data_IF_820048204649
#
_entry.id   IF_820048204649
#
_cell.length_a   1.000
_cell.length_b   1.000
_cell.length_c   1.000
_cell.angle_alpha   90.00
_cell.angle_beta   90.00
_cell.angle_gamma   90.00
#
_symmetry.space_group_name_H-M   'P 1'
#
loop_
_entity.id
_entity.type
_entity.pdbx_description
1 polymer ?
#
# COMPACT_ATOMS: atom_id res chain seq x y z
N UNK A 1 71.88 -10.60 -6.32
CA UNK A 1 70.95 -11.97 -7.30
C UNK A 1 70.09 -12.54 -6.47
N UNK A 2 68.77 -12.40 -6.42
CA UNK A 2 67.70 -13.01 -5.78
C UNK A 2 66.83 -13.51 -7.23
N UNK A 3 66.48 -14.96 -7.16
CA UNK A 3 65.76 -15.89 -7.43
C UNK A 3 64.09 -15.22 -7.99
N UNK A 4 63.32 -15.07 -8.48
CA UNK A 4 61.51 -14.40 -8.85
C UNK A 4 61.76 -15.84 -8.05
N UNK A 5 60.44 -15.60 -7.17
CA UNK A 5 59.32 -15.97 -6.52
C UNK A 5 57.99 -16.81 -7.86
N UNK A 6 57.97 -18.36 -7.24
CA UNK A 6 57.54 -19.38 -8.30
C UNK A 6 55.68 -18.23 -7.96
N UNK A 7 55.10 -18.10 -8.44
CA UNK A 7 53.82 -17.52 -8.57
C UNK A 7 52.45 -18.19 -7.55
N UNK A 8 51.93 -17.61 -6.55
CA UNK A 8 50.50 -18.32 -5.85
C UNK A 8 49.82 -18.98 -6.61
N UNK A 9 49.66 -20.23 -7.00
CA UNK A 9 48.38 -21.17 -7.30
C UNK A 9 47.21 -20.49 -6.80
N UNK A 10 46.26 -19.72 -7.59
CA UNK A 10 45.04 -19.41 -6.68
C UNK A 10 44.03 -20.77 -6.62
N UNK A 11 44.04 -21.27 -5.49
CA UNK A 11 42.94 -22.61 -4.96
C UNK A 11 41.60 -21.66 -5.30
N UNK A 12 41.03 -21.44 -6.48
CA UNK A 12 39.71 -21.70 -6.99
C UNK A 12 38.66 -22.47 -6.37
N UNK A 13 37.29 -23.12 -5.28
CA UNK A 13 36.63 -23.48 -4.77
C UNK A 13 35.76 -24.70 -6.10
N UNK A 14 35.90 -23.87 -7.26
CA UNK A 14 34.96 -24.43 -8.49
C UNK A 14 36.43 -25.21 -9.27
N UNK A 15 36.11 -26.22 -9.66
CA UNK A 15 36.92 -27.46 -10.39
C UNK A 15 36.23 -27.48 -12.07
N UNK A 16 37.33 -27.69 -12.65
CA UNK A 16 36.65 -27.92 -14.26
C UNK A 16 35.40 -29.49 -13.58
N UNK A 17 34.31 -29.08 -14.58
CA UNK A 17 33.42 -30.51 -14.56
C UNK A 17 33.70 -31.44 -15.25
N UNK A 18 33.89 -32.12 -14.53
CA UNK A 18 33.82 -33.97 -15.95
C UNK A 18 33.58 -34.15 -17.08
N UNK A 19 33.69 -34.78 -18.27
CA UNK A 19 33.27 -35.05 -19.12
C UNK A 19 32.49 -33.54 -19.58
N UNK A 20 33.15 -32.27 -19.42
CA UNK A 20 32.06 -31.17 -20.13
C UNK A 20 32.36 -31.37 -21.59
N UNK A 21 31.03 -31.12 -22.10
CA UNK A 21 30.37 -30.99 -23.25
C UNK A 21 29.46 -29.32 -23.56
N UNK A 22 30.69 -28.32 -24.03
CA UNK A 22 29.99 -26.70 -24.22
C UNK A 22 28.79 -26.79 -25.25
N UNK A 23 28.92 -27.90 -26.20
CA UNK A 23 28.04 -27.64 -27.01
C UNK A 23 26.48 -28.33 -26.20
N UNK A 24 26.37 -29.38 -25.05
CA UNK A 24 25.16 -29.89 -24.60
C UNK A 24 24.67 -28.79 -23.36
N UNK A 25 25.62 -28.33 -22.67
CA UNK A 25 25.78 -27.10 -21.28
C UNK A 25 25.06 -25.79 -22.33
N UNK A 26 25.59 -25.37 -23.56
CA UNK A 26 24.87 -24.44 -24.67
C UNK A 26 23.03 -24.55 -24.84
N UNK A 27 22.64 -26.05 -25.21
CA UNK A 27 21.51 -26.56 -25.20
C UNK A 27 21.09 -26.51 -24.04
N UNK A 28 21.36 -27.30 -22.80
CA UNK A 28 20.56 -27.28 -21.89
C UNK A 28 20.59 -26.10 -21.35
N UNK A 29 21.62 -24.96 -21.17
CA UNK A 29 21.13 -23.22 -20.74
C UNK A 29 19.68 -22.98 -21.78
N UNK A 30 20.08 -22.94 -23.32
CA UNK A 30 18.86 -22.67 -23.88
C UNK A 30 18.02 -22.82 -24.13
N UNK A 31 17.39 -24.26 -23.46
CA UNK A 31 16.15 -25.36 -22.96
C UNK A 31 15.80 -24.41 -21.98
N UNK A 32 16.34 -24.53 -20.84
CA UNK A 32 16.44 -23.64 -19.54
C UNK A 32 15.80 -22.71 -19.32
N UNK A 33 16.21 -21.59 -20.97
CA UNK A 33 16.10 -20.58 -20.85
C UNK A 33 14.52 -20.17 -22.16
N UNK A 34 13.92 -21.49 -22.41
CA UNK A 34 12.75 -21.21 -23.66
C UNK A 34 11.66 -21.85 -23.28
N UNK A 35 10.71 -20.91 -23.54
CA UNK A 35 8.92 -21.20 -22.92
C UNK A 35 8.71 -19.79 -22.44
N UNK A 36 7.86 -19.91 -21.31
CA UNK A 36 7.52 -19.01 -20.57
C UNK A 36 8.01 -19.27 -18.93
N UNK A 37 9.19 -18.45 -18.59
CA UNK A 37 10.06 -18.96 -17.40
C UNK A 37 11.40 -18.98 -17.56
N UNK A 38 12.19 -19.45 -17.05
CA UNK A 38 13.09 -19.87 -16.99
C UNK A 38 13.50 -21.00 -15.81
N UNK A 39 14.28 -22.11 -16.03
CA UNK A 39 14.65 -23.13 -15.22
C UNK A 39 15.99 -22.30 -14.39
N UNK A 40 15.91 -21.15 -13.43
CA UNK A 40 16.93 -20.67 -12.28
C UNK A 40 17.97 -21.91 -11.87
N UNK A 41 17.26 -22.85 -11.60
CA UNK A 41 17.79 -24.02 -10.48
C UNK A 41 18.80 -24.72 -11.40
N UNK A 42 18.75 -25.47 -12.88
CA UNK A 42 19.07 -25.51 -13.87
C UNK A 42 20.16 -24.72 -14.50
N UNK A 43 19.85 -23.60 -14.55
CA UNK A 43 21.19 -22.06 -14.94
C UNK A 43 22.01 -22.32 -13.80
N UNK A 44 21.61 -21.77 -12.59
CA UNK A 44 22.56 -21.69 -11.33
C UNK A 44 23.35 -23.32 -11.14
N UNK A 45 22.53 -24.18 -11.25
CA UNK A 45 23.19 -25.46 -11.03
C UNK A 45 24.21 -26.13 -12.05
N UNK A 46 24.22 -25.48 -13.17
CA UNK A 46 25.20 -25.74 -14.35
C UNK A 46 25.88 -24.73 -14.44
N UNK A 47 26.02 -23.31 -14.24
CA UNK A 47 26.97 -22.14 -14.37
C UNK A 47 27.36 -22.37 -13.26
N UNK A 48 27.04 -22.96 -11.79
CA UNK A 48 27.93 -23.07 -10.44
C UNK A 48 29.01 -23.93 -10.51
N UNK A 49 28.67 -25.29 -11.07
CA UNK A 49 29.54 -26.21 -11.47
C UNK A 49 30.36 -26.09 -12.18
N UNK A 50 30.78 -25.50 -13.57
CA UNK A 50 31.11 -25.42 -13.91
C UNK A 50 32.59 -24.22 -13.63
N UNK A 51 33.46 -24.17 -14.56
CA UNK A 51 35.46 -23.75 -14.09
C UNK A 51 34.79 -22.52 -14.59
N UNK A 52 35.38 -21.02 -14.95
CA UNK A 52 35.34 -20.10 -15.44
C UNK A 52 35.48 -20.60 -16.78
N UNK A 53 37.02 -21.14 -17.50
CA UNK A 53 37.16 -21.74 -18.80
C UNK A 53 36.10 -21.86 -19.62
N UNK A 54 35.39 -23.28 -18.64
CA UNK A 54 34.18 -24.01 -19.30
C UNK A 54 33.10 -22.85 -19.22
N UNK A 55 32.82 -22.39 -18.80
CA UNK A 55 31.75 -20.92 -18.69
C UNK A 55 32.02 -20.19 -19.93
N UNK A 56 33.81 -19.75 -20.45
CA UNK A 56 33.67 -19.31 -21.61
C UNK A 56 33.43 -20.15 -22.94
N UNK A 57 33.77 -21.20 -22.51
CA UNK A 57 33.50 -22.27 -23.56
C UNK A 57 32.40 -22.37 -24.31
N UNK A 58 31.10 -22.21 -23.56
CA UNK A 58 29.94 -22.08 -23.27
C UNK A 58 29.44 -20.87 -23.88
N UNK A 59 29.47 -19.83 -23.39
CA UNK A 59 28.99 -19.01 -24.44
C UNK A 59 29.99 -18.58 -25.49
N UNK A 60 30.54 -19.04 -26.14
CA UNK A 60 31.23 -19.55 -27.38
C UNK A 60 30.51 -19.87 -28.14
N UNK A 61 30.02 -21.86 -27.55
CA UNK A 61 28.98 -22.64 -28.19
C UNK A 61 27.77 -21.83 -28.69
N UNK A 62 26.90 -21.73 -27.56
CA UNK A 62 25.47 -20.88 -27.31
C UNK A 62 25.29 -19.99 -28.31
N UNK A 63 26.74 -18.60 -28.80
CA UNK A 63 26.81 -17.93 -30.13
C UNK A 63 26.63 -18.42 -31.03
N UNK A 64 27.46 -19.77 -31.28
CA UNK A 64 28.03 -20.27 -32.65
C UNK A 64 26.15 -21.28 -32.78
N UNK A 65 25.96 -21.70 -31.84
CA UNK A 65 24.44 -22.67 -31.88
C UNK A 65 23.11 -22.07 -32.42
N UNK A 66 22.91 -20.78 -32.04
CA UNK A 66 21.49 -19.73 -31.84
C UNK A 66 21.86 -18.68 -32.08
N UNK A 67 23.12 -17.84 -32.72
CA UNK A 67 23.45 -16.88 -32.78
C UNK A 67 22.92 -15.50 -31.73
N UNK A 68 22.77 -15.91 -30.63
CA UNK A 68 22.40 -15.21 -29.34
C UNK A 68 23.80 -14.89 -28.18
N UNK A 69 24.01 -13.86 -27.39
CA UNK A 69 24.72 -14.19 -26.64
C UNK A 69 24.53 -14.69 -25.13
N UNK A 70 24.71 -14.88 -25.00
CA UNK A 70 24.25 -15.70 -23.52
C UNK A 70 24.37 -15.23 -22.22
N UNK A 71 25.11 -13.77 -22.32
CA UNK A 71 25.10 -13.00 -21.02
C UNK A 71 23.56 -12.08 -21.54
N UNK A 72 23.68 -11.90 -22.52
CA UNK A 72 22.69 -11.08 -22.84
C UNK A 72 21.38 -11.52 -23.01
N UNK A 73 20.97 -12.95 -22.55
CA UNK A 73 20.22 -13.25 -22.60
C UNK A 73 19.82 -13.68 -21.10
N UNK A 74 20.50 -14.14 -20.36
CA UNK A 74 20.79 -13.90 -19.07
C UNK A 74 20.39 -12.64 -18.28
N UNK A 75 21.01 -11.38 -18.68
CA UNK A 75 20.43 -10.15 -18.42
C UNK A 75 18.95 -9.98 -18.55
N UNK A 76 18.85 -10.23 -19.83
CA UNK A 76 17.05 -9.94 -20.15
C UNK A 76 16.00 -10.51 -19.12
N UNK A 77 16.22 -11.85 -18.76
CA UNK A 77 15.67 -12.74 -17.55
C UNK A 77 16.01 -12.19 -16.40
N UNK A 78 16.70 -11.60 -15.97
CA UNK A 78 16.75 -10.55 -14.79
C UNK A 78 15.75 -9.35 -14.62
N UNK A 79 16.50 -8.53 -16.16
CA UNK A 79 15.54 -7.64 -16.15
C UNK A 79 13.75 -7.76 -16.34
N UNK A 80 13.80 -8.68 -16.70
CA UNK A 80 11.87 -9.30 -16.64
C UNK A 80 11.25 -9.15 -15.24
N UNK A 81 12.31 -10.12 -14.71
CA UNK A 81 11.82 -10.10 -13.44
C UNK A 81 11.71 -9.11 -12.45
N UNK A 82 12.58 -8.04 -12.54
CA UNK A 82 12.80 -6.72 -12.19
C UNK A 82 11.76 -6.05 -12.13
N UNK A 83 10.83 -6.29 -13.54
CA UNK A 83 9.91 -5.20 -14.02
C UNK A 83 9.23 -5.82 -13.33
N UNK A 84 8.52 -7.15 -13.44
CA UNK A 84 7.37 -7.61 -12.42
C UNK A 84 7.26 -7.10 -11.02
N UNK A 85 8.31 -7.71 -10.30
CA UNK A 85 8.62 -6.86 -9.17
C UNK A 85 7.93 -5.26 -8.79
N UNK A 86 8.95 -4.96 -9.71
CA UNK A 86 8.45 -3.20 -9.45
C UNK A 86 7.43 -2.80 -9.75
N UNK A 87 6.69 -3.47 -10.83
CA UNK A 87 5.10 -3.22 -11.32
C UNK A 87 4.02 -3.60 -10.02
N UNK A 88 4.16 -5.05 -9.38
CA UNK A 88 3.83 -5.49 -8.00
C UNK A 88 3.99 -4.63 -6.68
N UNK A 89 5.10 -3.60 -6.24
CA UNK A 89 5.18 -2.95 -5.56
C UNK A 89 5.30 -1.58 -5.60
N UNK A 90 5.29 -1.24 -6.67
CA UNK A 90 5.30 0.24 -7.11
C UNK A 90 4.11 1.08 -8.24
N UNK A 91 3.21 0.36 -7.77
CA UNK A 91 1.65 0.24 -8.94
C UNK A 91 2.32 1.08 -10.53
N UNK A 92 3.23 0.91 -10.94
CA UNK A 92 3.55 1.51 -12.39
C UNK A 92 4.63 0.98 -13.16
N UNK A 93 4.91 0.29 -14.25
CA UNK A 93 5.53 0.04 -14.66
C UNK A 93 7.08 0.36 -14.79
N UNK A 94 8.09 0.00 -14.62
CA UNK A 94 9.80 0.54 -14.87
C UNK A 94 9.48 1.37 -15.99
N UNK A 95 9.49 1.09 -17.17
CA UNK A 95 8.87 1.61 -18.53
C UNK A 95 8.32 3.09 -18.32
N UNK A 96 7.43 2.78 -17.66
CA UNK A 96 6.51 4.41 -17.07
C UNK A 96 7.63 5.53 -16.32
N UNK A 97 8.03 4.79 -15.38
CA UNK A 97 8.76 5.56 -14.56
C UNK A 97 9.81 6.02 -15.54
N UNK A 98 10.85 5.52 -15.99
CA UNK A 98 12.11 5.96 -16.77
C UNK A 98 11.17 6.89 -17.77
N UNK A 99 10.29 6.95 -18.39
CA UNK A 99 9.90 7.35 -19.30
C UNK A 99 9.41 8.96 -19.18
N UNK A 100 8.99 9.09 -17.62
CA UNK A 100 8.41 10.27 -17.23
C UNK A 100 9.40 10.88 -15.98
N UNK A 101 10.68 10.56 -15.90
CA UNK A 101 11.87 11.33 -15.54
C UNK A 101 12.84 11.09 -15.98
N UNK A 102 12.78 10.98 -17.15
CA UNK A 102 14.21 10.93 -18.02
C UNK A 102 13.52 11.52 -19.43
N UNK A 103 14.65 12.04 -19.90
CA UNK A 103 14.29 12.72 -21.37
C UNK A 103 15.63 12.52 -22.57
N UNK A 104 15.64 12.57 -23.41
CA UNK A 104 16.44 13.07 -25.17
C UNK A 104 17.05 11.31 -25.17
N UNK A 105 18.22 11.59 -25.61
CA UNK A 105 18.65 10.18 -26.31
C UNK A 105 18.46 9.27 -24.96
N UNK A 106 19.32 9.81 -23.89
CA UNK A 106 19.63 9.49 -22.36
C UNK A 106 18.13 8.33 -22.12
N UNK A 107 17.02 9.15 -22.50
CA UNK A 107 16.04 7.97 -22.10
C UNK A 107 15.51 7.13 -22.95
N UNK A 108 15.74 7.06 -24.14
CA UNK A 108 15.84 6.07 -25.47
C UNK A 108 16.50 4.78 -24.97
N UNK A 109 17.62 5.18 -24.64
CA UNK A 109 18.72 4.14 -24.09
C UNK A 109 18.59 3.58 -22.82
N UNK A 110 17.99 3.93 -22.41
CA UNK A 110 17.27 3.45 -20.69
C UNK A 110 15.68 2.81 -20.93
N UNK A 111 15.12 3.51 -21.69
CA UNK A 111 13.78 2.60 -22.36
C UNK A 111 13.99 0.78 -23.07
N UNK A 112 15.18 1.27 -23.92
CA UNK A 112 15.25 0.58 -24.65
C UNK A 112 16.16 -0.78 -24.04
N UNK A 113 16.78 -0.46 -22.42
CA UNK A 113 18.01 -1.44 -21.79
C UNK A 113 16.40 -2.03 -20.89
N UNK A 114 15.58 -1.63 -20.26
CA UNK A 114 14.23 -1.73 -19.51
C UNK A 114 13.33 -2.44 -20.44
N UNK A 115 13.14 -2.62 -22.02
CA UNK A 115 12.57 -3.30 -22.61
C UNK A 115 11.17 -2.74 -22.67
N UNK A 116 10.30 -3.12 -22.80
CA UNK A 116 8.77 -2.29 -23.53
C UNK A 116 7.50 -1.83 -21.97
N UNK A 117 6.67 -1.66 -22.53
CA UNK A 117 5.93 -0.88 -21.12
C UNK A 117 4.64 -2.68 -20.78
N UNK A 118 5.02 -3.15 -21.39
CA UNK A 118 4.64 -4.89 -20.59
C UNK A 118 3.43 -4.63 -20.61
N UNK A 119 2.34 -3.84 -21.30
CA UNK A 119 1.31 -3.62 -20.87
C UNK A 119 0.46 -4.65 -21.69
N UNK A 120 1.28 -5.64 -22.22
CA UNK A 120 0.51 -6.84 -22.47
C UNK A 120 0.94 -7.82 -21.32
N UNK A 121 -0.18 -8.51 -20.55
CA UNK A 121 0.21 -9.67 -19.29
C UNK A 121 0.67 -10.60 -20.15
N UNK A 122 1.93 -11.37 -19.14
CA UNK A 122 2.02 -12.39 -19.06
C UNK A 122 1.32 -13.12 -17.98
N UNK A 123 1.77 -14.56 -17.70
CA UNK A 123 1.38 -14.79 -16.13
C UNK A 123 3.12 -14.65 -15.75
N UNK A 124 2.91 -14.22 -14.55
CA UNK A 124 4.13 -14.30 -13.41
C UNK A 124 5.10 -15.27 -13.93
N UNK A 125 6.42 -14.71 -14.23
CA UNK A 125 7.51 -15.34 -13.94
C UNK A 125 7.70 -16.41 -12.29
N UNK A 126 8.04 -17.52 -12.01
CA UNK A 126 8.03 -18.21 -11.20
C UNK A 126 8.16 -17.31 -9.84
N UNK A 127 9.32 -16.76 -9.89
CA UNK A 127 10.18 -15.92 -8.80
C UNK A 127 8.85 -14.39 -8.50
N UNK A 128 8.56 -14.08 -9.62
CA UNK A 128 7.53 -12.98 -9.50
C UNK A 128 6.14 -13.47 -8.78
N UNK A 129 6.16 -14.46 -8.88
CA UNK A 129 5.04 -15.25 -8.06
C UNK A 129 5.12 -15.75 -6.89
N UNK A 130 6.47 -16.24 -6.79
CA UNK A 130 7.33 -16.53 -5.24
C UNK A 130 6.83 -15.66 -4.57
N UNK A 131 7.82 -14.21 -4.90
CA UNK A 131 7.47 -12.88 -4.10
C UNK A 131 6.26 -12.52 -3.75
N UNK A 132 5.53 -12.51 -4.60
CA UNK A 132 4.08 -11.75 -4.51
C UNK A 132 3.41 -12.70 -3.29
N UNK A 133 3.35 -14.26 -3.25
CA UNK A 133 2.85 -15.21 -2.33
C UNK A 133 3.60 -15.03 -1.22
N UNK A 134 5.04 -14.63 -1.07
CA UNK A 134 5.56 -14.24 0.46
C UNK A 134 5.20 -13.46 0.72
N UNK A 135 4.76 -11.92 0.25
CA UNK A 135 4.19 -10.88 0.73
C UNK A 135 2.92 -11.22 1.42
N UNK A 136 2.32 -11.93 1.23
CA UNK A 136 1.03 -12.35 1.53
C UNK A 136 1.09 -13.56 2.56
N UNK A 137 2.16 -14.13 2.61
CA UNK A 137 2.74 -15.29 4.17
C UNK A 137 2.82 -13.88 4.68
N UNK A 138 3.86 -13.27 5.01
CA UNK A 138 4.41 -12.38 5.45
C UNK A 138 3.66 -11.72 6.23
N UNK A 139 2.99 -11.05 5.15
CA UNK A 139 1.13 -10.12 5.94
C UNK A 139 0.44 -10.98 6.58
N UNK A 140 0.26 -12.45 6.59
CA UNK A 140 -0.34 -13.39 7.85
C UNK A 140 0.78 -13.62 9.00
N UNK A 141 1.78 -13.83 8.79
CA UNK A 141 2.24 -14.43 9.88
C UNK A 141 3.09 -13.42 10.51
N UNK A 142 3.04 -12.00 10.34
CA UNK A 142 3.99 -10.92 10.95
C UNK A 142 3.07 -10.52 12.32
N UNK A 143 3.66 -10.61 13.25
CA UNK A 143 3.22 -10.02 14.63
C UNK A 143 3.50 -8.47 14.44
N UNK A 144 2.48 -7.69 14.28
CA UNK A 144 3.25 -6.13 14.31
C UNK A 144 2.77 -5.80 15.32
N UNK A 145 3.09 -4.78 16.10
CA UNK A 145 2.67 -4.23 17.38
C UNK A 145 2.25 -2.59 16.30
N UNK A 146 0.93 -2.19 16.34
CA UNK A 146 0.79 -0.94 15.98
C UNK A 146 1.25 -0.03 17.15
N UNK A 147 1.34 0.94 17.07
CA UNK A 147 1.76 2.33 17.68
C UNK A 147 1.24 3.65 16.86
N UNK A 148 0.72 4.72 17.54
CA UNK A 148 0.65 5.97 16.88
C UNK A 148 1.62 7.03 17.61
N UNK A 149 1.76 8.08 17.40
CA UNK A 149 2.85 9.11 17.64
C UNK A 149 2.05 10.05 19.08
N UNK A 150 0.70 10.37 18.93
CA UNK A 150 -0.08 10.72 19.99
C UNK A 150 -0.24 9.87 21.26
N UNK A 151 0.33 10.03 22.51
CA UNK A 151 0.09 9.49 23.74
C UNK A 151 -0.41 10.19 24.60
N UNK A 152 -1.16 9.68 26.01
CA UNK A 152 -2.00 10.63 27.11
C UNK A 152 -0.77 10.73 27.42
N UNK A 153 -0.48 12.54 27.99
CA UNK A 153 0.00 13.01 28.90
C UNK A 153 0.35 12.52 30.19
N UNK A 154 1.15 12.50 31.04
CA UNK A 154 1.36 12.26 32.21
C UNK A 154 0.94 12.83 33.30
N UNK A 155 1.32 13.92 33.49
CA UNK A 155 0.73 14.83 34.41
C UNK A 155 0.08 15.87 34.01
N UNK A 156 -1.24 15.07 33.59
CA UNK A 156 -2.43 15.35 32.52
C UNK A 156 -3.55 16.26 34.00
N UNK A 157 -3.43 17.46 33.36
CA UNK A 157 -4.09 18.72 34.30
C UNK A 157 -5.28 19.55 33.10
N UNK A 158 -6.63 19.06 33.42
CA UNK A 158 -7.93 19.60 32.47
C UNK A 158 -7.95 20.80 32.60
N UNK A 159 -7.65 21.10 34.08
CA UNK A 159 -8.49 22.91 34.54
C UNK A 159 -7.17 23.84 34.14
N UNK A 160 -5.74 23.49 33.93
CA UNK A 160 -4.51 24.07 33.75
C UNK A 160 -4.46 24.45 31.74
N UNK A 161 -5.17 23.43 31.39
CA UNK A 161 -5.15 22.95 29.59
C UNK A 161 -6.13 24.00 29.51
N UNK A 162 -7.45 24.01 30.31
CA UNK A 162 -8.62 24.75 29.95
C UNK A 162 -7.88 26.40 29.94
N UNK A 163 -7.34 26.55 31.21
CA UNK A 163 -7.47 28.03 31.36
C UNK A 163 -6.71 28.31 30.70
N UNK A 164 -5.39 27.79 29.67
CA UNK A 164 -4.18 27.83 28.75
C UNK A 164 -5.28 28.24 27.84
N UNK A 165 -5.80 26.96 27.06
CA UNK A 165 -6.47 27.20 25.90
C UNK A 165 -7.97 29.03 26.20
N UNK A 166 -8.28 29.10 26.91
CA UNK A 166 -8.99 30.17 27.20
C UNK A 166 -8.01 31.62 27.30
N UNK A 167 -6.68 31.29 27.77
CA UNK A 167 -6.45 32.66 27.92
C UNK A 167 -5.50 32.64 26.38
N UNK A 168 -5.33 31.82 25.64
CA UNK A 168 -4.56 31.55 24.12
C UNK A 168 -5.71 32.46 23.37
N UNK A 169 -7.09 32.10 23.50
CA UNK A 169 -8.03 32.75 22.55
C UNK A 169 -8.93 34.10 23.26
N UNK A 170 -7.94 34.68 24.03
CA UNK A 170 -8.18 36.44 24.76
C UNK A 170 -7.87 37.32 24.63
N UNK A 171 -8.37 38.31 23.53
CA UNK A 171 -7.85 39.49 23.24
C UNK A 171 -8.37 39.94 21.59
N UNK A 172 -7.06 40.71 21.15
CA UNK A 172 -7.53 41.09 19.81
C UNK A 172 -5.89 40.13 19.23
N UNK A 173 -6.39 39.22 19.00
CA UNK A 173 -5.14 37.69 18.61
C UNK A 173 -5.12 36.27 19.53
N UNK A 174 -4.82 35.90 18.48
CA UNK A 174 -4.63 34.54 18.69
C UNK A 174 -3.64 33.78 19.37
N UNK A 175 -2.89 33.14 20.45
CA UNK A 175 -1.70 32.06 20.62
C UNK A 175 -1.83 31.40 20.18
N UNK A 176 -1.80 30.48 18.68
CA UNK A 176 -1.46 29.59 18.29
C UNK A 176 -0.37 28.51 18.90
N UNK A 177 0.85 28.87 19.10
CA UNK A 177 1.59 28.20 19.24
C UNK A 177 1.00 27.50 20.98
N UNK A 178 0.42 28.15 21.84
CA UNK A 178 0.01 27.22 22.94
C UNK A 178 -1.33 26.53 22.87
N UNK A 179 -1.99 27.27 21.63
CA UNK A 179 -3.23 25.60 21.11
C UNK A 179 -2.81 24.39 20.52
N UNK A 180 -1.53 24.74 19.69
CA UNK A 180 -1.04 23.70 19.19
C UNK A 180 -0.07 22.76 20.00
N UNK A 181 0.24 23.40 21.28
CA UNK A 181 1.43 22.49 22.00
C UNK A 181 0.38 22.15 23.24
N UNK A 182 -0.39 22.25 23.27
CA UNK A 182 -1.48 21.53 24.22
C UNK A 182 -2.43 20.34 23.68
N UNK A 183 -3.19 20.73 22.24
CA UNK A 183 -4.18 20.32 21.85
C UNK A 183 -2.87 18.90 20.80
N UNK A 184 -2.27 19.18 20.49
CA UNK A 184 -1.20 17.80 19.46
C UNK A 184 -0.86 16.94 20.85
N UNK A 185 -0.19 17.74 21.73
CA UNK A 185 0.46 16.46 23.22
C UNK A 185 -0.35 16.23 23.83
N UNK A 186 -1.30 15.86 23.65
CA UNK A 186 -2.99 14.91 24.64
C UNK A 186 -3.80 14.00 23.87
N UNK A 187 -3.94 12.99 24.09
CA UNK A 187 -4.85 12.08 23.66
C UNK A 187 -6.22 12.62 23.18
N UNK A 188 -6.84 11.66 22.47
CA UNK A 188 -8.43 12.37 22.25
C UNK A 188 -9.02 11.98 23.45
N UNK A 189 -8.50 11.47 24.68
CA UNK A 189 -10.03 11.03 25.74
C UNK A 189 -9.31 12.07 26.19
N UNK A 190 -8.07 12.95 26.46
CA UNK A 190 -7.70 13.72 26.89
C UNK A 190 -8.07 15.31 26.96
N UNK A 191 -8.48 15.65 25.28
CA UNK A 191 -9.00 16.27 24.70
C UNK A 191 -10.66 16.32 24.80
N UNK A 192 -11.42 15.30 25.00
CA UNK A 192 -12.84 15.13 25.08
C UNK A 192 -12.72 15.94 27.26
N UNK A 193 -11.94 15.29 27.70
CA UNK A 193 -11.78 16.10 29.33
C UNK A 193 -11.78 17.49 29.39
N UNK A 194 -10.51 17.85 28.56
CA UNK A 194 -10.26 19.37 28.60
C UNK A 194 -11.90 19.76 27.64
N UNK A 195 -12.34 19.58 26.96
CA UNK A 195 -13.26 19.90 26.06
C UNK A 195 -14.83 20.47 27.40
N UNK A 196 -15.03 19.13 28.44
CA UNK A 196 -15.66 19.13 29.68
C UNK A 196 -15.42 20.20 30.75
N UNK A 197 -13.99 20.11 31.04
CA UNK A 197 -13.49 21.00 31.76
C UNK A 197 -13.88 22.49 31.27
N UNK A 198 -13.44 23.25 30.56
CA UNK A 198 -13.47 24.07 29.55
C UNK A 198 -14.69 24.87 29.99
N UNK A 199 -15.82 24.16 29.54
CA UNK A 199 -17.32 24.43 29.38
C UNK A 199 -17.73 24.83 30.95
N UNK A 200 -17.67 23.61 31.66
CA UNK A 200 -17.84 23.57 33.41
C UNK A 200 -17.17 25.13 33.55
N UNK A 201 -15.79 25.76 33.39
CA UNK A 201 -14.74 26.76 34.39
C UNK A 201 -15.52 28.06 33.31
N UNK A 202 -16.13 28.30 32.08
CA UNK A 202 -16.35 29.65 31.38
C UNK A 202 -17.72 29.63 31.25
N UNK A 203 -18.76 28.66 31.23
CA UNK A 203 -19.86 28.18 30.30
C UNK A 203 -20.22 28.59 28.94
N UNK A 204 -18.66 28.27 28.23
CA UNK A 204 -18.20 28.51 26.87
C UNK A 204 -18.26 26.85 26.35
N UNK A 205 -18.37 27.10 24.81
CA UNK A 205 -18.35 25.80 23.88
C UNK A 205 -16.70 26.30 23.44
N UNK A 206 -15.69 25.06 24.00
CA UNK A 206 -14.36 24.90 23.24
C UNK A 206 -14.28 24.92 22.13
N UNK A 207 -15.45 24.38 21.07
CA UNK A 207 -15.19 24.16 19.84
C UNK A 207 -15.51 25.11 19.07
N UNK A 208 -16.33 25.94 19.59
CA UNK A 208 -16.74 27.18 19.12
C UNK A 208 -16.23 28.32 19.31
N UNK A 209 -15.38 28.26 20.38
CA UNK A 209 -14.14 29.49 20.59
C UNK A 209 -12.89 29.09 19.75
N UNK A 210 -12.91 27.59 19.66
CA UNK A 210 -11.42 27.68 18.52
C UNK A 210 -11.77 27.34 17.03
N UNK A 211 -13.17 27.58 16.62
CA UNK A 211 -13.37 27.62 15.59
C UNK A 211 -13.76 28.97 15.11
N UNK A 212 -13.60 29.89 15.96
CA UNK A 212 -13.81 31.64 15.90
C UNK A 212 -12.49 32.02 15.79
N UNK A 213 -11.42 31.39 16.42
CA UNK A 213 -10.15 32.00 16.72
C UNK A 213 -8.91 31.87 15.97
N UNK A 214 -9.51 30.41 15.31
CA UNK A 214 -8.78 29.72 14.34
C UNK A 214 -9.04 29.89 12.62
N UNK A 215 -8.20 29.68 11.58
CA UNK A 215 -8.71 29.84 10.84
C UNK A 215 -7.85 28.75 9.69
N UNK A 216 -7.93 28.53 8.13
CA UNK A 216 -7.47 27.73 7.32
C UNK A 216 -7.21 26.17 7.83
N UNK A 217 -6.05 25.97 7.55
CA UNK A 217 -5.80 24.11 7.52
C UNK A 217 -5.49 24.10 8.97
N UNK A 218 -4.75 24.54 10.15
CA UNK A 218 -4.75 24.85 11.15
C UNK A 218 -6.20 25.10 12.32
N UNK A 219 -6.67 25.68 11.42
CA UNK A 219 -8.31 25.46 12.16
C UNK A 219 -9.15 24.12 11.95
N UNK A 220 -8.43 23.28 10.53
CA UNK A 220 -9.09 22.18 9.96
C UNK A 220 -8.29 21.30 11.01
N UNK A 221 -7.17 21.30 11.03
CA UNK A 221 -6.42 20.13 11.67
C UNK A 221 -6.92 19.54 13.64
N UNK A 222 -6.98 20.84 14.20
CA UNK A 222 -6.77 21.74 15.25
C UNK A 222 -8.52 21.22 15.63
N UNK A 223 -8.96 21.47 15.14
CA UNK A 223 -10.73 21.11 15.04
C UNK A 223 -11.27 19.48 14.84
N UNK A 224 -10.45 19.10 14.27
CA UNK A 224 -10.11 17.75 13.77
C UNK A 224 -9.88 16.70 14.89
N UNK A 225 -8.75 16.93 15.37
CA UNK A 225 -7.92 16.35 16.94
C UNK A 225 -8.73 16.49 17.92
N UNK A 226 -9.37 17.52 18.40
CA UNK A 226 -10.88 17.83 19.23
C UNK A 226 -12.23 17.18 19.38
N UNK A 227 -12.66 16.07 18.05
CA UNK A 227 -13.82 15.59 17.76
C UNK A 227 -13.04 14.61 18.09
N UNK A 228 -14.33 13.50 18.77
CA UNK A 228 -13.92 12.27 19.06
C UNK A 228 -13.99 11.42 17.82
N UNK A 229 -12.98 10.02 17.64
CA UNK A 229 -12.85 8.93 16.06
C UNK A 229 -14.04 9.04 15.67
N UNK A 230 -14.90 8.77 16.06
CA UNK A 230 -16.19 8.10 15.46
C UNK A 230 -17.07 9.28 14.51
N UNK A 231 -17.06 10.60 15.37
CA UNK A 231 -17.73 11.81 15.09
C UNK A 231 -16.53 12.30 14.15
N UNK A 232 -15.25 12.52 14.03
CA UNK A 232 -14.39 12.58 12.99
C UNK A 232 -14.97 11.97 11.60
N UNK A 233 -14.56 10.68 11.88
CA UNK A 233 -14.84 10.04 10.24
C UNK A 233 -15.99 10.14 9.84
N UNK A 234 -17.27 10.45 10.97
CA UNK A 234 -18.69 10.66 10.21
C UNK A 234 -18.61 12.03 9.54
N UNK A 235 -18.15 13.01 9.79
CA UNK A 235 -17.78 14.05 9.30
C UNK A 235 -17.15 14.38 8.09
N UNK A 236 -15.87 13.88 8.51
CA UNK A 236 -15.48 13.33 6.70
C UNK A 236 -16.15 12.90 5.76
N UNK A 237 -17.04 11.92 5.96
CA UNK A 237 -17.52 11.15 5.35
C UNK A 237 -18.96 11.96 4.65
N UNK A 238 -19.36 13.06 5.63
CA UNK A 238 -20.67 13.62 5.49
C UNK A 238 -20.22 14.80 4.42
N UNK A 239 -18.85 15.08 4.23
CA UNK A 239 -18.09 16.33 3.92
C UNK A 239 -17.87 15.88 2.51
N UNK A 240 -17.49 14.88 2.26
CA UNK A 240 -17.47 13.45 1.07
C UNK A 240 -18.55 13.38 0.16
N UNK A 241 -19.86 13.63 0.88
CA UNK A 241 -21.21 13.99 0.15
C UNK A 241 -21.89 14.89 -0.14
N UNK A 242 -21.37 15.73 0.20
CA UNK A 242 -21.68 17.19 0.52
C UNK A 242 -21.40 17.81 -0.73
N UNK A 243 -22.68 18.96 -1.35
CA UNK A 243 -22.29 19.65 -2.52
C UNK A 243 -21.97 18.93 -3.76
N UNK A 244 -21.97 19.48 -4.79
CA UNK A 244 -21.71 18.96 -6.17
C UNK A 244 -20.83 17.95 -6.31
N UNK A 245 -21.33 17.02 -6.52
CA UNK A 245 -20.22 16.10 -6.99
C UNK A 245 -20.01 14.85 -5.63
N UNK A 246 -18.99 14.15 -5.57
CA UNK A 246 -18.49 12.93 -4.38
C UNK A 246 -16.80 13.16 -4.38
N UNK A 247 -16.34 13.02 -3.11
CA UNK A 247 -14.72 12.81 -2.88
C UNK A 247 -14.83 11.14 -2.82
N UNK A 248 -14.80 10.42 -3.84
CA UNK A 248 -14.73 8.76 -3.90
C UNK A 248 -13.30 8.36 -3.30
N UNK A 249 -12.32 9.56 -2.94
CA UNK A 249 -11.27 8.91 -2.50
C UNK A 249 -11.31 8.85 -1.19
N UNK A 250 -11.99 9.67 -0.54
CA UNK A 250 -11.75 9.86 1.03
C UNK A 250 -12.84 8.54 1.29
N UNK A 251 -14.01 8.51 0.69
CA UNK A 251 -15.08 7.63 1.28
C UNK A 251 -14.38 6.20 1.09
N UNK A 252 -13.85 5.78 0.37
CA UNK A 252 -12.97 4.76 0.03
C UNK A 252 -11.89 4.64 1.18
N UNK A 253 -11.30 5.89 1.00
CA UNK A 253 -10.30 5.61 2.28
C UNK A 253 -10.76 4.98 3.38
N UNK A 254 -11.92 5.78 4.18
CA UNK A 254 -12.90 5.25 5.59
C UNK A 254 -13.66 4.20 5.44
N UNK A 255 -14.14 3.64 4.11
CA UNK A 255 -15.25 2.57 4.41
C UNK A 255 -14.21 1.46 3.78
N UNK A 256 -12.66 1.52 3.45
CA UNK A 256 -11.87 0.55 3.10
C UNK A 256 -11.15 -0.16 4.82
N UNK A 257 -10.77 0.73 4.76
CA UNK A 257 -9.61 0.77 6.65
C UNK A 257 -9.93 0.73 7.63
N UNK A 258 -11.66 0.89 7.84
CA UNK A 258 -12.09 0.87 9.40
C UNK A 258 -12.66 -0.39 9.58
N UNK A 259 -12.31 -1.01 10.89
CA UNK A 259 -13.11 -2.08 11.35
C UNK A 259 -14.46 -1.86 11.91
N UNK A 260 -14.90 -2.79 12.04
CA UNK A 260 -16.20 -3.18 12.24
C UNK A 260 -16.69 -2.63 13.12
N UNK A 261 -16.01 -2.30 14.43
CA UNK A 261 -16.07 -1.73 15.64
C UNK A 261 -16.20 -0.46 15.50
N UNK A 262 -15.41 0.49 14.21
CA UNK A 262 -15.02 1.63 13.84
C UNK A 262 -16.36 1.97 13.61
N UNK A 263 -17.09 1.06 12.41
CA UNK A 263 -17.94 1.13 11.24
C UNK A 263 -19.19 1.37 12.53
N UNK A 264 -19.59 0.98 13.23
CA UNK A 264 -20.77 0.91 13.70
C UNK A 264 -20.67 2.36 14.53
N UNK A 265 -19.40 2.49 15.46
CA UNK A 265 -19.37 3.81 16.36
C UNK A 265 -19.65 4.40 15.28
N UNK A 266 -19.20 5.14 13.69
CA UNK A 266 -19.17 5.92 12.89
C UNK A 266 -21.22 6.03 12.24
N UNK A 267 -21.22 4.80 12.34
CA UNK A 267 -22.70 4.72 12.04
C UNK A 267 -23.63 5.38 13.28
N UNK A 268 -23.68 4.89 14.36
CA UNK A 268 -24.37 5.79 15.50
C UNK A 268 -23.79 7.20 15.56
N UNK A 269 -22.57 7.88 15.18
CA UNK A 269 -22.42 9.36 15.32
C UNK A 269 -22.53 10.10 14.32
N UNK A 270 -23.18 9.24 12.79
CA UNK A 270 -23.46 9.91 11.87
C UNK A 270 -24.87 10.05 11.91
N UNK A 271 -25.47 9.06 12.56
CA UNK A 271 -27.03 9.50 12.72
C UNK A 271 -27.25 10.65 13.83
N UNK A 272 -26.34 10.43 14.97
CA UNK A 272 -26.82 11.57 15.81
C UNK A 272 -26.38 13.05 15.40
N UNK A 273 -25.58 13.38 14.53
CA UNK A 273 -24.76 14.08 14.06
C UNK A 273 -25.78 14.73 12.89
N UNK A 274 -26.11 14.35 12.07
CA UNK A 274 -26.74 14.63 10.60
C UNK A 274 -28.41 14.15 10.59
N UNK A 275 -28.81 12.84 11.40
CA UNK A 275 -30.40 12.89 11.84
C UNK A 275 -30.12 11.79 10.61
N UNK A 276 -29.44 11.17 9.88
CA UNK A 276 -29.59 10.07 8.64
C UNK A 276 -28.74 9.22 8.85
N UNK A 277 -29.63 7.75 8.33
CA UNK A 277 -27.98 7.02 8.17
C UNK A 277 -27.30 7.11 7.40
N UNK A 278 -25.84 6.49 7.56
CA UNK A 278 -25.09 6.38 6.46
C UNK A 278 -25.40 5.47 5.26
N UNK A 279 -25.87 4.42 5.55
CA UNK A 279 -26.74 3.92 4.57
C UNK A 279 -27.66 5.12 3.67
N UNK A 280 -28.48 5.39 4.03
CA UNK A 280 -29.48 6.08 3.17
C UNK A 280 -28.38 7.59 2.36
N UNK A 281 -27.55 8.06 3.12
CA UNK A 281 -26.26 9.43 2.76
C UNK A 281 -25.48 8.70 1.50
N UNK A 282 -24.82 7.31 2.05
CA UNK A 282 -24.60 6.92 0.76
C UNK A 282 -25.19 6.86 -0.65
N UNK A 283 -26.62 6.12 -0.69
CA UNK A 283 -27.48 5.70 -1.17
C UNK A 283 -28.16 7.18 -2.03
N UNK A 284 -27.71 8.26 -1.56
CA UNK A 284 -28.54 9.14 -1.72
C UNK A 284 -27.27 10.13 -3.07
N UNK A 285 -26.08 9.85 -2.46
CA UNK A 285 -24.93 10.72 -3.28
C UNK A 285 -24.31 9.77 -4.08
N UNK A 286 -24.27 8.71 -3.96
CA UNK A 286 -22.95 7.37 -5.26
C UNK A 286 -24.58 6.41 -5.70
N UNK A 287 -23.91 5.68 -7.10
CA UNK A 287 -25.07 4.58 -7.64
C UNK A 287 -23.75 3.89 -7.99
N UNK A 288 -24.99 2.48 -8.89
CA UNK A 288 -23.90 1.74 -9.55
C UNK A 288 -23.61 0.59 -7.99
N UNK A 289 -22.21 -0.39 -8.89
CA UNK A 289 -21.13 -1.14 -8.20
C UNK A 289 -21.11 0.03 -7.13
N UNK A 290 -20.19 0.86 -7.35
CA UNK A 290 -19.56 1.70 -6.16
C UNK A 290 -20.64 2.06 -4.99
N UNK A 291 -21.48 2.15 -5.14
CA UNK A 291 -22.89 2.49 -3.98
C UNK A 291 -22.75 1.10 -3.45
N UNK A 292 -23.57 0.09 -4.12
CA UNK A 292 -23.15 -1.66 -3.21
C UNK A 292 -21.92 -1.53 -2.34
N UNK A 293 -20.93 -1.39 -2.95
CA UNK A 293 -19.68 -2.06 -2.30
C UNK A 293 -19.48 -0.74 -1.22
N UNK A 294 -19.67 0.46 -1.27
CA UNK A 294 -19.69 1.61 0.10
C UNK A 294 -20.60 0.87 1.46
N UNK A 295 -21.92 0.21 0.51
CA UNK A 295 -23.09 -0.11 1.56
C UNK A 295 -22.96 -1.54 2.46
N UNK A 296 -22.00 -2.41 1.67
CA UNK A 296 -21.63 -3.50 2.26
C UNK A 296 -20.80 -3.36 3.05
N UNK A 297 -19.82 -2.33 3.08
CA UNK A 297 -18.60 -2.09 3.94
C UNK A 297 -19.13 -0.81 4.83
N UNK A 298 -19.84 -0.01 4.65
CA UNK A 298 -20.64 0.71 5.78
C UNK A 298 -21.44 -0.19 6.92
N UNK A 299 -21.67 -1.25 6.55
CA UNK A 299 -22.58 -2.42 7.49
C UNK A 299 -21.95 -2.84 8.92
N UNK A 300 -20.54 -2.83 8.68
CA UNK A 300 -19.69 -3.39 9.70
C UNK A 300 -20.04 -4.78 10.36
N UNK A 301 -20.28 -5.36 9.65
CA UNK A 301 -20.76 -6.92 9.32
C UNK A 301 -19.61 -7.74 8.79
N UNK A 302 -18.51 -7.58 8.78
CA UNK A 302 -17.40 -8.03 8.26
C UNK A 302 -17.19 -9.51 8.69
N UNK A 303 -17.10 -10.72 8.35
CA UNK A 303 -16.49 -11.72 9.46
C UNK A 303 -14.99 -11.35 10.05
N UNK A 304 -15.14 -11.93 11.47
CA UNK A 304 -13.75 -11.75 12.02
C UNK A 304 -13.14 -13.15 12.57
N UNK A 305 -13.68 -14.04 12.20
CA UNK A 305 -12.96 -15.61 12.40
C UNK A 305 -11.40 -15.73 11.61
N UNK A 306 -11.03 -16.74 11.81
CA UNK A 306 -9.72 -17.15 11.43
C UNK A 306 -9.53 -17.56 9.98
N UNK A 307 -8.58 -17.90 9.45
CA UNK A 307 -8.67 -18.62 8.44
C UNK A 307 -9.55 -19.60 8.09
N UNK A 308 -10.21 -20.39 6.93
CA UNK A 308 -10.75 -21.41 6.18
C UNK A 308 -10.06 -22.01 4.91
N UNK A 309 -9.22 -22.70 5.01
CA UNK A 309 -8.30 -23.17 4.02
C UNK A 309 -8.92 -23.82 2.36
N UNK A 310 -10.26 -24.47 3.23
CA UNK A 310 -11.31 -24.93 2.28
C UNK A 310 -12.03 -23.82 1.14
N UNK A 311 -12.59 -23.33 2.24
CA UNK A 311 -13.61 -22.12 1.55
C UNK A 311 -12.03 -21.12 0.79
N UNK A 312 -11.36 -20.84 1.22
CA UNK A 312 -10.23 -19.82 0.37
C UNK A 312 -9.68 -20.33 -0.75
N UNK A 313 -10.21 -21.77 -0.81
CA UNK A 313 -9.72 -22.26 -2.40
C UNK A 313 -10.67 -21.62 -3.13
N UNK A 314 -11.73 -22.18 -2.47
CA UNK A 314 -13.33 -22.15 -3.37
C UNK A 314 -13.27 -21.06 -3.92
N UNK A 315 -13.40 -19.42 -2.89
CA UNK A 315 -12.93 -18.12 -2.85
C UNK A 315 -11.86 -17.63 -4.24
N UNK A 316 -11.01 -18.22 -3.97
CA UNK A 316 -9.80 -18.07 -5.01
C UNK A 316 -10.15 -18.76 -6.27
N UNK A 317 -10.74 -20.09 -6.21
CA UNK A 317 -11.45 -20.74 -7.63
C UNK A 317 -11.81 -20.04 -8.71
N UNK A 318 -13.40 -19.13 -7.54
CA UNK A 318 -14.27 -18.07 -7.40
C UNK A 318 -13.49 -17.16 -8.54
N UNK A 319 -12.77 -16.25 -8.30
CA UNK A 319 -12.18 -15.74 -8.94
C UNK A 319 -11.72 -15.52 -10.56
N UNK A 320 -10.99 -16.80 -10.14
CA UNK A 320 -10.07 -17.35 -11.52
C UNK A 320 -10.56 -17.75 -11.94
N UNK A 321 -11.67 -18.54 -11.96
CA UNK A 321 -13.09 -19.22 -13.07
C UNK A 321 -13.99 -18.38 -13.84
N UNK A 322 -14.04 -17.11 -13.18
CA UNK A 322 -15.17 -16.05 -13.84
C UNK A 322 -14.36 -15.52 -15.30
N UNK A 323 -14.73 -15.82 -16.13
CA UNK A 323 -14.50 -16.10 -17.69
C UNK A 323 -14.51 -14.20 -17.72
N UNK A 324 -13.09 -13.59 -18.02
CA UNK A 324 -12.47 -12.27 -18.67
C UNK A 324 -13.61 -11.12 -19.76
N UNK A 325 -15.00 -12.23 -19.81
CA UNK A 325 -15.68 -11.72 -20.58
C UNK A 325 -16.80 -10.69 -20.03
N UNK A 326 -17.30 -11.18 -18.97
CA UNK A 326 -18.21 -10.62 -17.90
C UNK A 326 -17.52 -9.62 -16.64
N UNK A 327 -17.62 -8.54 -17.22
CA UNK A 327 -16.93 -7.86 -16.01
C UNK A 327 -17.78 -7.69 -14.64
N UNK A 328 -18.90 -7.70 -15.07
CA UNK A 328 -20.13 -6.97 -14.17
C UNK A 328 -20.46 -8.46 -13.19
N UNK A 329 -20.44 -9.90 -13.83
CA UNK A 329 -20.00 -10.60 -12.75
C UNK A 329 -18.99 -11.12 -12.14
N UNK A 330 -17.66 -10.59 -12.92
CA UNK A 330 -16.50 -10.52 -11.81
C UNK A 330 -16.66 -9.67 -10.66
N UNK A 331 -16.86 -8.29 -10.93
CA UNK A 331 -17.30 -7.29 -9.98
C UNK A 331 -18.11 -7.80 -8.56
N UNK A 332 -19.24 -8.12 -9.04
CA UNK A 332 -19.92 -8.95 -7.98
C UNK A 332 -19.65 -10.44 -6.96
N UNK A 333 -18.39 -10.89 -7.88
CA UNK A 333 -17.71 -12.07 -7.01
C UNK A 333 -17.11 -11.12 -5.94
N UNK A 334 -16.07 -10.42 -6.36
CA UNK A 334 -14.90 -9.61 -5.75
C UNK A 334 -16.05 -8.96 -4.65
N UNK A 335 -16.98 -8.55 -5.01
CA UNK A 335 -17.64 -7.75 -3.56
C UNK A 335 -18.23 -8.49 -2.86
N UNK A 336 -18.89 -9.84 -3.03
CA UNK A 336 -19.58 -10.86 -1.98
C UNK A 336 -17.93 -11.03 -1.46
N UNK A 337 -16.48 -11.53 -2.05
CA UNK A 337 -15.67 -12.00 -0.98
C UNK A 337 -15.12 -10.81 -0.23
N UNK A 338 -14.50 -9.69 -1.13
CA UNK A 338 -14.02 -8.89 -0.66
C UNK A 338 -14.28 -8.04 0.41
N UNK A 339 -15.69 -7.57 0.30
CA UNK A 339 -16.44 -6.83 1.56
C UNK A 339 -16.89 -7.59 2.87
N UNK A 340 -16.97 -9.08 2.56
CA UNK A 340 -17.66 -9.54 3.78
C UNK A 340 -16.00 -11.04 4.90
N UNK A 341 -15.55 -11.26 3.68
CA UNK A 341 -14.31 -12.12 4.63
C UNK A 341 -13.46 -11.66 5.58
N UNK A 342 -13.41 -12.32 6.54
CA UNK A 342 -11.89 -11.49 7.46
C UNK A 342 -10.97 -11.32 6.50
N UNK A 343 -10.05 -10.82 7.40
CA UNK A 343 -9.10 -10.02 6.47
C UNK A 343 -7.71 -11.53 6.74
N UNK A 344 -7.87 -12.01 7.84
CA UNK A 344 -7.06 -13.34 7.79
C UNK A 344 -7.55 -14.52 6.85
N UNK A 345 -8.69 -14.88 6.74
CA UNK A 345 -9.53 -15.46 5.26
C UNK A 345 -8.68 -15.29 4.13
N UNK A 346 -8.99 -13.56 4.03
CA UNK A 346 -8.50 -13.53 2.68
C UNK A 346 -7.24 -13.24 2.15
N UNK A 347 -6.37 -12.58 3.07
CA UNK A 347 -4.74 -13.27 2.99
C UNK A 347 -4.70 -14.86 2.40
N UNK A 348 -5.04 -15.54 2.85
CA UNK A 348 -5.11 -17.11 2.23
C UNK A 348 -5.90 -16.98 1.24
N UNK A 349 -6.55 -16.70 0.88
CA UNK A 349 -7.61 -16.55 -0.31
C UNK A 349 -6.44 -15.68 -1.52
N UNK A 350 -6.19 -14.62 -1.38
CA UNK A 350 -5.01 -14.34 -2.56
C UNK A 350 -4.01 -15.02 -2.54
N UNK A 351 -3.25 -15.72 -1.38
CA UNK A 351 -1.95 -16.94 -1.48
C UNK A 351 -2.49 -17.82 -2.13
N UNK A 352 -3.76 -18.47 -2.52
CA UNK A 352 -4.09 -19.93 -3.18
C UNK A 352 -4.06 -19.17 -5.17
N UNK A 353 -5.07 -17.90 -4.71
CA UNK A 353 -5.00 -17.27 -5.87
C UNK A 353 -3.78 -17.18 -6.97
N UNK A 354 -3.02 -16.29 -6.32
CA UNK A 354 -1.01 -16.48 -6.78
C UNK A 354 -0.96 -17.88 -7.40
N UNK A 355 -1.05 -18.84 -6.34
CA UNK A 355 -0.68 -20.12 -6.92
C UNK A 355 -1.61 -20.79 -7.76
N UNK A 356 -2.97 -20.96 -8.52
CA UNK A 356 -3.80 -21.00 -9.24
C UNK A 356 -4.07 -20.28 -10.35
N UNK A 357 -3.06 -19.34 -10.57
CA UNK A 357 -3.37 -18.29 -11.90
C UNK A 357 -1.84 -17.65 -12.31
N UNK A 358 -1.05 -17.79 -11.35
CA UNK A 358 0.32 -16.68 -11.08
C UNK A 358 0.31 -15.60 -11.41
N UNK A 359 -1.32 -15.02 -11.18
CA UNK A 359 -0.82 -12.95 -10.77
C UNK A 359 -1.54 -12.74 -9.57
N UNK A 360 -0.99 -11.71 -9.23
CA UNK A 360 -1.34 -10.61 -8.05
C UNK A 360 -3.00 -10.45 -7.97
N UNK A 361 -3.65 -10.54 -7.34
CA UNK A 361 -5.22 -10.13 -7.41
C UNK A 361 -5.22 -9.17 -7.36
N UNK A 362 -4.21 -7.88 -6.81
CA UNK A 362 -4.80 -6.40 -7.38
C UNK A 362 -3.99 -6.29 -8.88
N UNK A 363 -3.24 -6.69 -9.18
CA UNK A 363 -3.02 -6.82 -10.61
C UNK A 363 -4.23 -6.98 -11.60
N UNK A 364 -4.96 -8.33 -11.27
CA UNK A 364 -6.16 -8.55 -11.81
C UNK A 364 -7.33 -8.00 -11.76
N UNK A 365 -7.63 -7.29 -10.40
CA UNK A 365 -8.80 -6.00 -10.69
C UNK A 365 -8.01 -4.95 -11.13
N UNK A 366 -7.03 -4.41 -11.40
CA UNK A 366 -6.25 -3.28 -12.29
C UNK A 366 -6.75 -3.08 -13.69
N UNK A 367 -6.11 -4.70 -13.98
CA UNK A 367 -6.66 -4.88 -15.65
C UNK A 367 -8.00 -4.89 -15.85
N UNK A 368 -8.86 -5.62 -14.91
CA UNK A 368 -10.05 -6.02 -15.54
C UNK A 368 -11.28 -4.81 -15.40
N UNK A 369 -11.09 -4.52 -13.83
CA UNK A 369 -11.92 -3.35 -13.92
C UNK A 369 -11.17 -1.66 -13.99
N UNK A 370 -12.01 -0.95 -13.50
CA UNK A 370 -11.57 0.69 -13.58
C UNK A 370 -12.24 1.66 -12.76
N UNK A 371 -12.25 2.67 -12.49
CA UNK A 371 -12.82 3.73 -11.85
C UNK A 371 -12.68 3.70 -10.70
N UNK A 372 -13.99 3.97 -9.72
CA UNK A 372 -13.76 4.06 -8.02
C UNK A 372 -14.08 2.68 -7.69
N UNK A 373 -14.60 1.65 -8.73
CA UNK A 373 -14.41 0.40 -8.22
C UNK A 373 -13.65 -0.45 -8.33
N UNK A 374 -12.55 -0.44 -9.06
CA UNK A 374 -11.55 0.02 -9.38
C UNK A 374 -10.76 0.10 -8.06
N UNK A 375 -11.16 1.41 -7.39
CA UNK A 375 -9.61 1.83 -6.77
C UNK A 375 -10.52 1.50 -4.81
N UNK A 376 -12.24 1.06 -5.19
CA UNK A 376 -12.46 0.53 -3.81
C UNK A 376 -11.79 -1.12 -3.68
N UNK A 377 -11.82 -1.59 -4.55
CA UNK A 377 -11.37 -3.23 -4.29
C UNK A 377 -9.86 -3.31 -3.93
N UNK A 378 -8.76 -2.28 -5.08
CA UNK A 378 -7.47 -1.88 -4.65
C UNK A 378 -7.44 -1.48 -3.26
N UNK A 379 -7.91 -0.48 -2.84
CA UNK A 379 -8.21 -0.49 -1.11
C UNK A 379 -8.28 -1.45 -0.19
N UNK A 380 -9.45 -2.30 -0.61
CA UNK A 380 -9.60 -3.26 0.31
C UNK A 380 -8.57 -4.06 0.52
N UNK A 381 -7.64 -4.59 -0.54
CA UNK A 381 -6.55 -5.53 -1.12
C UNK A 381 -5.62 -5.32 -0.34
N UNK A 382 -4.85 -3.85 -0.42
CA UNK A 382 -3.84 -2.77 0.57
C UNK A 382 -4.16 -2.97 1.63
N UNK A 383 -5.19 -2.50 2.63
CA UNK A 383 -5.67 -2.51 3.73
C UNK A 383 -5.16 -3.69 4.11
N UNK A 384 -5.71 -5.13 3.27
CA UNK A 384 -5.34 -6.31 4.44
C UNK A 384 -4.20 -6.39 4.27
N UNK A 385 -3.31 -6.08 3.33
CA UNK A 385 -2.25 -6.13 3.04
C UNK A 385 -0.94 -5.71 3.78
N UNK A 386 -1.32 -4.85 3.84
CA UNK A 386 -0.58 -3.53 4.87
C UNK A 386 -0.99 -2.52 4.82
N UNK A 387 -2.10 -2.27 6.03
CA UNK A 387 -2.55 -0.73 6.27
C UNK A 387 -1.67 0.17 6.38
N UNK A 388 -0.76 0.22 7.02
CA UNK A 388 0.35 1.28 7.20
C UNK A 388 0.91 1.80 6.03
N UNK A 389 1.14 0.87 5.50
CA UNK A 389 2.08 1.02 3.99
C UNK A 389 1.00 1.40 3.03
N UNK A 390 -0.35 1.14 3.25
CA UNK A 390 -1.41 2.07 2.56
C UNK A 390 -1.76 3.17 2.80
N UNK A 391 -1.65 3.69 4.10
CA UNK A 391 -2.07 4.97 4.42
C UNK A 391 -0.43 6.02 4.29
N UNK A 392 0.27 5.31 4.73
CA UNK A 392 1.90 5.76 3.53
C UNK A 392 1.98 6.24 2.33
N UNK A 393 1.52 5.28 1.36
CA UNK A 393 0.98 5.20 0.12
C UNK A 393 0.63 7.00 -0.23
N UNK A 394 -0.57 6.90 0.40
CA UNK A 394 -1.43 8.17 0.48
C UNK A 394 -1.34 9.36 0.76
N UNK A 395 -0.55 9.43 1.95
CA UNK A 395 0.32 10.53 2.62
C UNK A 395 1.51 10.95 1.76
N UNK A 396 2.13 10.12 1.00
CA UNK A 396 2.84 10.48 -0.44
C UNK A 396 2.35 11.25 -1.33
N UNK A 397 1.18 10.41 -1.79
CA UNK A 397 0.23 10.81 -2.84
C UNK A 397 -0.18 12.17 -2.47
N UNK A 398 0.02 12.54 -1.60
CA UNK A 398 -0.93 13.93 -1.08
C UNK A 398 0.21 15.31 -1.09
N UNK A 399 1.07 14.61 -0.89
CA UNK A 399 2.38 15.70 -1.18
C UNK A 399 3.69 15.61 -2.03
N UNK A 400 2.98 14.84 -3.12
CA UNK A 400 3.54 14.71 -4.56
C UNK A 400 3.02 15.42 -5.61
N UNK A 401 4.12 16.47 -6.30
CA UNK A 401 3.78 17.14 -7.51
C UNK A 401 3.88 18.76 -7.28
N UNK A 402 2.80 19.20 -7.67
CA UNK A 402 2.59 20.60 -7.50
C UNK A 402 1.14 21.15 -6.53
N UNK A 403 1.72 21.88 -5.49
CA UNK A 403 0.74 22.22 -4.68
C UNK A 403 0.57 20.61 -3.27
N UNK A 404 -0.47 20.64 -2.84
CA UNK A 404 -0.63 19.70 -1.61
C UNK A 404 -1.99 19.42 -1.52
N UNK A 405 -2.94 18.06 -1.41
CA UNK A 405 -4.03 18.22 -0.68
C UNK A 405 -4.05 17.57 0.82
N UNK A 406 -4.35 18.89 0.90
CA UNK A 406 -4.47 19.40 2.86
C UNK A 406 -5.08 18.45 3.38
N UNK A 407 -6.17 18.23 2.51
CA UNK A 407 -7.49 17.54 3.23
C UNK A 407 -6.93 16.11 3.59
N UNK A 408 -6.73 15.18 2.64
CA UNK A 408 -6.47 14.06 2.38
C UNK A 408 -5.01 14.05 3.90
N UNK A 409 -3.71 14.76 3.28
CA UNK A 409 -2.72 14.84 4.79
C UNK A 409 -3.43 15.15 5.93
N UNK A 410 -4.31 16.04 6.21
CA UNK A 410 -4.94 16.48 7.61
C UNK A 410 -5.71 15.12 8.01
N UNK A 411 -6.86 14.10 7.17
CA UNK A 411 -7.57 13.52 7.15
C UNK A 411 -6.69 12.09 8.22
N UNK A 412 -5.57 11.80 7.07
CA UNK A 412 -4.58 11.04 7.49
C UNK A 412 -3.82 10.65 8.99
N UNK A 413 -3.32 11.66 9.36
CA UNK A 413 -2.29 12.38 10.51
C UNK A 413 -3.56 12.82 11.56
N UNK A 414 -4.83 12.79 11.71
CA UNK A 414 -5.59 13.21 13.03
C UNK A 414 -5.77 11.26 13.10
N UNK A 415 -6.30 10.58 12.27
CA UNK A 415 -7.66 9.51 12.25
C UNK A 415 -6.61 8.49 12.70
N UNK A 416 -5.17 8.43 12.00
CA UNK A 416 -4.23 7.55 12.49
C UNK A 416 -3.19 8.24 13.69
N UNK A 417 -2.95 9.35 14.27
CA UNK A 417 -2.25 9.79 15.22
C UNK A 417 -1.73 9.00 16.63
N UNK A 418 -3.31 8.04 17.10
CA UNK A 418 -2.93 7.19 18.23
C UNK A 418 -3.32 5.49 17.92
N UNK A 419 -2.99 5.49 16.12
CA UNK A 419 -3.42 3.73 16.04
C UNK A 419 -1.97 3.43 15.57
N UNK A 420 -1.72 3.76 14.18
CA UNK A 420 -0.50 3.19 13.64
C UNK A 420 0.31 4.17 12.93
N UNK A 421 0.39 5.47 13.24
CA UNK A 421 1.15 7.01 12.73
C UNK A 421 2.42 6.70 12.71
N UNK A 422 2.92 5.72 13.82
CA UNK A 422 4.42 5.10 14.08
C UNK A 422 4.69 4.20 13.02
N UNK A 423 3.96 3.16 12.76
CA UNK A 423 4.06 2.48 11.44
C UNK A 423 4.17 3.08 9.93
N UNK A 424 3.13 3.87 10.08
CA UNK A 424 3.24 4.38 8.87
C UNK A 424 4.39 5.80 8.57
N UNK A 425 4.52 5.78 9.76
CA UNK A 425 6.51 6.58 9.46
C UNK A 425 7.26 5.75 9.04
N UNK A 426 7.07 4.35 9.28
CA UNK A 426 8.38 3.44 8.93
C UNK A 426 8.13 3.27 7.59
N UNK A 427 7.05 2.75 7.38
CA UNK A 427 7.01 2.51 5.87
C UNK A 427 6.66 3.33 5.03
N UNK A 428 6.71 4.77 5.29
CA UNK A 428 6.49 6.09 4.33
C UNK A 428 8.40 5.88 3.98
N UNK A 429 9.25 5.78 4.96
CA UNK A 429 10.86 6.14 5.23
C UNK A 429 11.48 4.75 4.02
N UNK A 430 10.87 3.68 4.60
CA UNK A 430 11.41 2.01 4.00
C UNK A 430 10.75 2.40 2.27
N UNK A 431 10.11 3.47 1.92
CA UNK A 431 9.30 3.29 0.64
C UNK A 431 9.93 4.11 -0.48
N UNK A 432 10.04 5.23 0.21
CA UNK A 432 10.15 6.59 -0.50
C UNK A 432 11.28 7.19 0.32
N UNK A 433 12.39 6.31 0.56
CA UNK A 433 13.94 6.97 1.10
C UNK A 433 14.00 8.75 1.68
N UNK A 434 12.63 8.99 2.22
CA UNK A 434 12.70 10.31 3.02
C UNK A 434 11.49 10.25 4.07
N UNK A 435 12.09 10.61 4.69
CA UNK A 435 10.90 10.64 6.02
C UNK A 435 9.84 11.57 6.12
N UNK A 436 8.78 10.99 6.75
CA UNK A 436 7.02 11.93 6.26
C UNK A 436 7.49 13.20 7.25
N UNK A 437 8.49 13.61 8.25
CA UNK A 437 8.18 14.96 8.58
C UNK A 437 9.37 15.81 7.50
N UNK A 438 10.31 15.34 7.04
CA UNK A 438 10.96 16.05 5.78
C UNK A 438 10.26 16.30 4.47
N UNK A 439 8.62 15.37 4.06
CA UNK A 439 8.29 15.03 3.30
C UNK A 439 6.93 16.26 3.71
N UNK A 440 6.82 16.69 4.96
CA UNK A 440 5.48 17.72 5.64
C UNK A 440 6.53 19.15 5.50
N UNK A 441 7.42 19.45 5.89
CA UNK A 441 8.67 20.38 5.99
C UNK A 441 8.99 20.78 4.29
#
# INVERSE_FOLDING_TARGET
MAKPAQGARYRGSIHDFPNFDPSQDAETLYNAMKGFGSDKEAILELITSRSNRQRQEICQNYKSLYGKDLIADLNELDMLDIREIFRTKYEKSLYSMIKNDTSGEYKKALLKLCGGDDDAAGQFFPEAAQVAYQMWELSAVARVELKGTVHPAGDFNPDADAKALRKAMKGLGTDEDTIIDIVTRRSNAQRQQIRQTFKSHFGRDLMADLKSELSGDLARLILGLMMPPAHYDAKQLKKAMEGAGTDEKALIEILATRTNAEIRAINEAYKEDYHKSLEDALSSDTSGHFKRILISLATGNREEGGEDRTRAQEDAKEIADTSSGDKTSLETRFMTILCTRSYQHLRRVFQEFVKMTNYDVEHTIKKEMSGDVRDVFVAIVQSVKNKPLFFADKLYKSMKGAGTDEKTLTRIMISRSEIDLLNIRREFIEKYDKSLHQAIE
#
